data_IF_275823029479
#
_entry.id   IF_275823029479
#
_cell.length_a   1.000
_cell.length_b   1.000
_cell.length_c   1.000
_cell.angle_alpha   90.00
_cell.angle_beta   90.00
_cell.angle_gamma   90.00
#
_symmetry.space_group_name_H-M   'P 1'
#
loop_
_entity.id
_entity.type
_entity.pdbx_description
1 polymer ?
#
# COMPACT_ATOMS: atom_id res chain seq x y z
N UNK A 1 8.30 1.00 9.85
CA UNK A 1 7.29 0.65 9.07
C UNK A 1 5.75 0.41 10.19
N UNK A 2 6.35 0.33 11.20
CA UNK A 2 4.98 0.49 12.13
C UNK A 2 4.09 1.32 11.61
N UNK A 3 4.24 2.72 11.35
CA UNK A 3 3.77 3.55 11.03
C UNK A 3 2.05 3.71 9.64
N UNK A 4 3.17 2.78 7.92
CA UNK A 4 2.73 1.90 7.32
C UNK A 4 1.59 1.33 7.96
N UNK A 5 2.00 0.30 8.79
CA UNK A 5 0.71 -0.79 8.74
C UNK A 5 0.07 -0.33 9.00
N UNK A 6 0.66 0.32 10.43
CA UNK A 6 -1.14 1.40 11.07
C UNK A 6 -2.13 1.83 10.02
N UNK A 7 -1.56 2.94 9.31
CA UNK A 7 -2.17 3.30 7.82
C UNK A 7 -3.04 2.45 7.41
N UNK A 8 -2.54 1.34 7.01
CA UNK A 8 -2.46 0.74 5.98
C UNK A 8 -4.10 -0.07 6.67
N UNK A 9 -3.94 -0.52 7.86
CA UNK A 9 -4.71 -1.46 9.12
C UNK A 9 -5.91 -0.69 9.30
N UNK A 10 -5.42 0.68 9.40
CA UNK A 10 -6.80 1.66 9.86
C UNK A 10 -8.04 1.95 8.56
N UNK A 11 -7.25 2.26 7.49
CA UNK A 11 -7.58 2.20 5.95
C UNK A 11 -8.71 0.93 5.43
N UNK A 12 -8.13 0.05 5.81
CA UNK A 12 -8.52 -1.00 5.22
C UNK A 12 -10.17 -1.26 6.10
N UNK A 13 -9.74 -1.10 7.30
CA UNK A 13 -11.48 -1.13 8.23
C UNK A 13 -12.25 0.07 8.03
N UNK A 14 -11.98 1.18 7.28
CA UNK A 14 -12.72 1.76 6.88
C UNK A 14 -13.10 2.09 5.08
N UNK A 15 -12.64 0.75 4.86
CA UNK A 15 -13.01 0.30 3.30
C UNK A 15 -13.92 -0.38 3.24
N UNK A 16 -14.64 -0.70 4.30
CA UNK A 16 -15.67 -2.12 4.61
C UNK A 16 -16.59 -2.71 3.05
N UNK A 17 -17.13 -1.44 2.98
CA UNK A 17 -17.97 -0.82 1.76
C UNK A 17 -17.40 -1.24 -0.29
N UNK A 18 -16.14 -0.86 -0.31
CA UNK A 18 -15.25 -0.97 -1.19
C UNK A 18 -14.29 -2.18 -1.29
N UNK A 19 -14.74 -3.32 -2.19
CA UNK A 19 -14.24 -4.47 -1.93
C UNK A 19 -12.39 -4.29 -2.53
N UNK A 20 -12.58 -3.59 -3.48
CA UNK A 20 -11.60 -3.34 -4.73
C UNK A 20 -10.28 -2.02 -2.99
N UNK A 21 -10.90 -1.26 -2.92
CA UNK A 21 -10.00 -0.70 -1.65
C UNK A 21 -9.36 -1.48 -0.87
N UNK A 22 -10.21 -2.13 -0.34
CA UNK A 22 -10.11 -3.59 0.83
C UNK A 22 -9.10 -4.36 -0.29
N UNK A 23 -9.06 -5.12 -0.73
CA UNK A 23 -7.98 -6.09 -1.34
C UNK A 23 -7.19 -5.17 -1.74
N UNK A 24 -6.73 -4.06 -1.99
CA UNK A 24 -5.45 -3.46 -2.79
C UNK A 24 -5.12 -3.15 -1.18
N UNK A 25 -5.52 -2.70 -0.19
CA UNK A 25 -5.03 -2.33 1.36
C UNK A 25 -4.36 -3.86 1.49
N UNK A 26 -5.05 -4.91 1.74
CA UNK A 26 -5.04 -6.02 2.23
C UNK A 26 -3.46 -6.58 1.65
N UNK A 27 -3.51 -6.18 0.32
CA UNK A 27 -2.22 -6.68 -0.70
C UNK A 27 -1.09 -6.23 -0.10
N UNK A 28 -1.30 -4.46 -0.23
CA UNK A 28 0.18 -4.22 0.78
C UNK A 28 0.39 -3.98 1.37
N UNK A 29 -0.41 -4.24 2.83
CA UNK A 29 -0.72 -4.80 3.91
C UNK A 29 0.74 -5.85 4.06
N UNK A 30 -0.02 -6.77 3.39
CA UNK A 30 0.61 -8.25 3.37
C UNK A 30 2.50 -7.94 2.96
N UNK A 31 2.95 -7.08 1.59
CA UNK A 31 4.10 -6.98 1.14
C UNK A 31 4.63 -6.36 2.15
N UNK A 32 4.35 -5.17 3.45
CA UNK A 32 4.85 -4.52 4.24
C UNK A 32 5.02 -5.26 5.16
N UNK A 33 4.46 -6.26 5.73
CA UNK A 33 4.97 -7.16 6.81
C UNK A 33 5.86 -8.16 6.37
N UNK A 34 6.06 -8.77 5.21
CA UNK A 34 6.90 -9.62 4.47
C UNK A 34 8.03 -8.85 4.91
N UNK A 35 7.94 -7.47 3.73
CA UNK A 35 9.62 -7.00 4.17
C UNK A 35 10.17 -6.68 5.65
N UNK A 36 8.73 -5.87 6.25
CA UNK A 36 8.92 -5.82 7.69
C UNK A 36 10.22 -6.96 8.21
N UNK A 37 9.97 -8.15 7.92
CA UNK A 37 9.75 -9.43 8.57
C UNK A 37 11.86 -9.78 7.91
N UNK A 38 12.00 -9.82 7.04
CA UNK A 38 12.51 -9.54 5.75
C UNK A 38 14.12 -8.50 6.16
N UNK A 39 13.57 -7.19 6.50
CA UNK A 39 14.63 -5.87 6.88
C UNK A 39 14.63 -5.54 6.15
N UNK A 40 13.91 -5.35 4.71
CA UNK A 40 14.05 -4.57 3.49
C UNK A 40 13.23 -3.38 3.94
N UNK A 41 13.65 -2.24 3.10
CA UNK A 41 13.44 -0.69 3.43
C UNK A 41 12.16 -0.48 2.74
N UNK A 42 12.29 0.90 3.26
CA UNK A 42 10.30 1.49 2.19
C UNK A 42 10.87 1.68 1.16
N UNK A 43 12.02 1.52 0.05
CA UNK A 43 12.08 1.88 -0.88
C UNK A 43 11.43 0.59 -1.86
N UNK A 44 11.79 -0.63 -0.99
CA UNK A 44 11.30 -1.47 -1.89
C UNK A 44 9.93 -1.77 -1.92
N UNK A 45 9.09 -1.67 -1.20
CA UNK A 45 7.45 -1.40 -1.02
C UNK A 45 7.29 -0.30 -2.04
N UNK A 46 7.87 0.96 -2.11
CA UNK A 46 7.55 2.06 -3.36
C UNK A 46 8.18 1.21 -4.68
N UNK A 47 8.86 0.06 -4.40
CA UNK A 47 9.16 -0.38 -5.82
C UNK A 47 7.97 -0.68 -6.24
N UNK A 48 7.53 -1.76 -5.42
CA UNK A 48 6.54 -2.97 -5.38
C UNK A 48 5.12 -1.88 -5.86
N UNK A 49 4.95 -1.30 -5.23
CA UNK A 49 3.69 -0.44 -5.41
C UNK A 49 3.89 0.31 -6.69
N UNK A 50 4.59 0.83 -7.36
CA UNK A 50 5.18 1.55 -8.52
C UNK A 50 4.44 0.59 -9.85
N UNK A 51 5.40 -0.45 -9.66
CA UNK A 51 4.90 -1.63 -10.29
C UNK A 51 3.44 -2.14 -10.62
N UNK A 52 2.91 -2.08 -9.65
CA UNK A 52 1.83 -2.01 -9.44
C UNK A 52 0.52 -1.29 -9.98
N UNK A 53 0.80 0.06 -9.64
CA UNK A 53 0.08 1.31 -10.68
C UNK A 53 0.16 1.11 -11.89
N UNK A 54 1.93 0.73 -12.66
CA UNK A 54 1.66 0.38 -14.21
C UNK A 54 0.86 -0.25 -14.69
N UNK A 55 0.65 -1.89 -13.78
CA UNK A 55 0.02 -2.73 -13.73
C UNK A 55 -1.93 -2.23 -13.84
N UNK A 56 -2.81 -1.35 -13.39
CA UNK A 56 -3.65 -1.33 -12.75
C UNK A 56 -4.35 -0.16 -14.04
N UNK A 57 -3.94 -0.14 -14.77
CA UNK A 57 -5.00 0.84 -15.67
C UNK A 57 -5.88 0.43 -16.26
N UNK A 58 -6.93 1.78 -15.88
CA UNK A 58 -8.17 1.47 -16.17
C UNK A 58 -9.14 1.02 -14.98
N UNK A 59 -8.15 1.00 -13.79
CA UNK A 59 -9.07 0.35 -12.56
C UNK A 59 -8.71 1.92 -11.65
N UNK A 60 -9.50 2.53 -11.46
CA UNK A 60 -9.58 4.32 -11.22
C UNK A 60 -9.14 4.23 -9.66
N UNK A 61 -9.79 2.90 -8.85
CA UNK A 61 -10.51 2.78 -7.39
C UNK A 61 -8.53 2.26 -7.34
N UNK A 62 -8.77 1.00 -7.55
CA UNK A 62 -6.92 0.62 -7.33
C UNK A 62 -5.80 1.76 -7.88
N UNK A 63 -5.34 1.99 -8.60
CA UNK A 63 -4.59 3.16 -8.75
C UNK A 63 -4.16 4.30 -8.01
N UNK A 64 -5.72 4.90 -7.39
CA UNK A 64 -5.88 5.65 -6.66
C UNK A 64 -5.31 4.95 -5.25
N UNK A 65 -5.49 3.95 -4.62
CA UNK A 65 -5.50 3.99 -3.49
C UNK A 65 -3.86 2.84 -3.57
N UNK A 66 -3.49 3.14 -4.83
CA UNK A 66 -1.61 2.61 -4.71
C UNK A 66 -1.14 3.73 -4.26
N UNK A 67 -1.57 4.94 -5.61
CA UNK A 67 -0.84 6.03 -5.28
C UNK A 67 -1.17 7.48 -3.87
N UNK A 68 -2.35 6.47 -2.94
CA UNK A 68 -2.35 6.97 -1.79
C UNK A 68 -1.28 6.66 -0.96
N UNK A 69 -0.97 5.18 -0.75
CA UNK A 69 -0.42 4.71 0.29
C UNK A 69 1.15 4.95 -0.02
N UNK A 70 1.55 4.95 -1.61
CA UNK A 70 3.03 5.54 -2.10
C UNK A 70 3.36 6.90 -1.78
N UNK A 71 2.04 7.76 -1.37
CA UNK A 71 2.56 8.66 -0.49
C UNK A 71 2.69 9.29 0.46
N UNK A 72 2.00 8.07 1.04
CA UNK A 72 2.29 7.54 2.75
C UNK A 72 4.03 7.15 2.89
N UNK A 73 4.31 6.34 1.91
CA UNK A 73 5.65 5.30 2.32
C UNK A 73 7.03 6.70 1.79
N UNK A 74 6.51 7.90 1.01
CA UNK A 74 7.49 8.59 0.45
C UNK A 74 7.72 9.63 1.87
N UNK A 75 6.57 9.70 2.91
CA UNK A 75 6.51 10.84 3.53
C UNK A 75 7.42 10.21 4.88
N UNK A 76 7.05 8.56 5.01
CA UNK A 76 7.82 7.99 5.61
C UNK A 76 9.67 7.92 5.51
N UNK A 77 9.99 8.13 4.22
CA UNK A 77 11.43 8.85 3.81
C UNK A 77 11.92 10.13 4.38
N UNK A 78 11.35 10.95 4.75
CA UNK A 78 11.82 12.06 4.80
C UNK A 78 11.81 13.04 6.15
#
# INVERSE_FOLDING_TARGET
>A
MNNIINYISDKMKQSQDNWIKKFTYDEILTVVKINRDKHKSIEDIIDYIIKEIDMCKGNFIRCNTLKEIMFVCNNELS
#
